data_IF_829358766449
#
_entry.id   IF_829358766449
#
_cell.length_a   1.000
_cell.length_b   1.000
_cell.length_c   1.000
_cell.angle_alpha   90.00
_cell.angle_beta   90.00
_cell.angle_gamma   90.00
#
_symmetry.space_group_name_H-M   'P 1'
#
loop_
_entity.id
_entity.type
_entity.pdbx_description
1 polymer ?
#
# COMPACT_ATOMS: atom_id res chain seq x y z
N UNK A 1 -31.61 -9.28 -1.21
CA UNK A 1 -31.29 -7.87 -0.40
C UNK A 1 -29.90 -7.35 -1.44
N UNK A 2 -29.60 -6.09 -1.49
CA UNK A 2 -28.40 -5.29 -2.16
C UNK A 2 -27.53 -5.22 -1.08
N UNK A 3 -26.40 -5.88 -1.01
CA UNK A 3 -25.92 -5.74 -0.02
C UNK A 3 -24.49 -4.95 -1.02
N UNK A 4 -24.63 -3.93 -0.18
CA UNK A 4 -23.64 -2.51 -0.98
C UNK A 4 -22.08 -3.21 -0.67
N UNK A 5 -21.58 -3.44 -1.80
CA UNK A 5 -20.02 -3.75 -2.03
C UNK A 5 -19.25 -3.26 -1.27
N UNK A 6 -18.88 -3.91 0.19
CA UNK A 6 -17.42 -2.97 1.12
C UNK A 6 -16.39 -1.97 0.18
N UNK A 7 -15.94 -2.95 -1.41
CA UNK A 7 -15.08 -1.92 -2.20
C UNK A 7 -16.08 -1.36 -3.56
N UNK A 8 -16.67 -0.15 -3.37
CA UNK A 8 -17.47 0.85 -4.72
C UNK A 8 -16.31 1.80 -5.06
N UNK A 9 -15.27 1.16 -5.77
CA UNK A 9 -14.61 2.84 -6.43
C UNK A 9 -15.67 3.51 -7.12
N UNK A 10 -16.10 4.62 -7.07
CA UNK A 10 -17.04 5.71 -7.70
C UNK A 10 -16.08 5.55 -9.00
N UNK A 11 -17.57 5.39 -9.86
CA UNK A 11 -17.07 5.65 -11.62
C UNK A 11 -16.35 7.27 -11.85
N UNK A 12 -17.04 8.24 -10.98
CA UNK A 12 -16.48 9.36 -11.16
C UNK A 12 -15.00 9.35 -10.95
N UNK A 13 -14.48 9.03 -9.27
CA UNK A 13 -13.07 8.62 -9.24
C UNK A 13 -12.09 8.01 -10.17
N UNK A 14 -12.54 7.23 -10.35
CA UNK A 14 -11.99 6.26 -11.91
C UNK A 14 -11.27 6.86 -12.90
N UNK A 15 -12.63 7.81 -13.58
CA UNK A 15 -12.46 9.29 -14.77
C UNK A 15 -11.38 10.16 -15.01
N UNK A 16 -11.84 10.58 -13.09
CA UNK A 16 -10.85 11.32 -12.15
C UNK A 16 -9.02 11.00 -12.97
N UNK A 17 -9.11 9.87 -12.04
CA UNK A 17 -7.50 9.48 -12.34
C UNK A 17 -7.36 9.32 -13.54
N UNK A 18 -7.85 8.68 -14.84
CA UNK A 18 -7.62 8.49 -15.71
C UNK A 18 -7.32 9.52 -16.09
N UNK A 19 -8.28 11.07 -16.57
CA UNK A 19 -7.97 12.44 -16.89
C UNK A 19 -6.36 12.73 -16.66
N UNK A 20 -6.36 12.27 -15.19
CA UNK A 20 -4.92 12.75 -14.70
C UNK A 20 -3.79 12.40 -15.08
N UNK A 21 -3.97 10.69 -15.36
CA UNK A 21 -3.33 9.88 -16.55
C UNK A 21 -2.83 10.33 -17.84
N UNK A 22 -3.72 10.76 -18.24
CA UNK A 22 -3.52 10.97 -19.75
C UNK A 22 -3.05 12.05 -19.63
N UNK A 23 -3.72 13.45 -18.69
CA UNK A 23 -3.12 14.41 -18.92
C UNK A 23 -1.69 14.61 -18.49
N UNK A 24 -1.09 13.86 -18.20
CA UNK A 24 -0.04 13.38 -17.42
C UNK A 24 1.13 13.40 -18.68
N UNK A 25 0.29 12.09 -19.55
CA UNK A 25 1.00 11.37 -20.74
C UNK A 25 1.19 12.33 -21.78
N UNK A 26 -0.16 13.22 -22.23
CA UNK A 26 0.07 14.42 -22.79
C UNK A 26 1.57 15.37 -22.99
N UNK A 27 1.04 16.01 -21.42
CA UNK A 27 2.04 16.91 -20.80
C UNK A 27 3.41 16.35 -20.89
N UNK A 28 3.63 15.36 -21.04
CA UNK A 28 5.68 14.50 -20.96
C UNK A 28 5.46 14.78 -22.24
N UNK A 29 4.21 14.00 -23.30
CA UNK A 29 4.57 13.95 -24.46
C UNK A 29 4.97 15.24 -25.52
N UNK A 30 4.75 16.28 -24.88
CA UNK A 30 5.30 18.41 -25.32
C UNK A 30 6.05 18.42 -24.80
N UNK A 31 6.62 18.18 -23.73
CA UNK A 31 7.93 18.03 -23.04
C UNK A 31 9.01 17.38 -24.21
N UNK A 32 8.43 16.11 -24.30
CA UNK A 32 9.93 15.04 -25.40
C UNK A 32 9.81 16.28 -26.99
N UNK A 33 9.20 17.47 -27.04
CA UNK A 33 9.60 18.20 -28.38
C UNK A 33 10.32 19.54 -28.12
N UNK A 34 10.09 19.51 -26.54
CA UNK A 34 10.96 20.76 -26.54
C UNK A 34 12.55 20.92 -25.67
N UNK A 35 12.42 19.67 -24.93
CA UNK A 35 13.59 18.87 -24.68
C UNK A 35 14.41 18.26 -25.36
N UNK A 36 15.65 18.39 -25.67
CA UNK A 36 16.71 17.85 -26.93
C UNK A 36 17.10 16.51 -25.84
N UNK A 37 16.90 15.36 -26.82
CA UNK A 37 17.40 14.04 -26.33
C UNK A 37 19.08 13.87 -25.81
N UNK A 38 19.31 13.53 -24.80
CA UNK A 38 20.56 12.99 -24.23
C UNK A 38 20.64 12.10 -24.16
N UNK A 39 21.96 11.51 -24.32
CA UNK A 39 22.88 9.92 -23.36
C UNK A 39 23.56 9.99 -22.69
N UNK A 40 23.86 9.38 -21.43
CA UNK A 40 25.28 9.08 -21.10
C UNK A 40 26.00 8.24 -21.22
N UNK A 41 26.92 8.17 -21.94
CA UNK A 41 27.55 6.87 -21.62
C UNK A 41 27.72 5.84 -20.18
N UNK A 42 27.59 4.88 -20.75
CA UNK A 42 27.40 4.11 -19.71
C UNK A 42 29.07 2.71 -19.48
N UNK A 43 29.92 2.39 -18.57
CA UNK A 43 30.90 2.15 -18.71
C UNK A 43 30.84 0.20 -18.69
N UNK A 44 31.21 -0.58 -18.80
CA UNK A 44 31.54 -2.19 -18.60
C UNK A 44 30.76 -2.56 -17.31
N UNK A 45 30.30 -2.14 -16.33
CA UNK A 45 29.57 -2.42 -15.21
C UNK A 45 28.23 -2.10 -15.56
N UNK A 46 27.63 -1.08 -16.47
CA UNK A 46 26.43 -0.33 -16.83
C UNK A 46 26.24 0.39 -15.96
N UNK A 47 27.25 1.57 -14.88
CA UNK A 47 26.71 3.04 -14.58
C UNK A 47 27.55 3.82 -15.29
N UNK A 48 26.63 5.52 -14.99
CA UNK A 48 26.96 6.04 -15.92
C UNK A 48 28.52 6.77 -15.40
N UNK A 49 29.28 7.08 -16.52
CA UNK A 49 30.07 7.41 -16.76
C UNK A 49 29.85 9.16 -16.58
N UNK A 50 30.71 10.09 -15.52
CA UNK A 50 30.20 11.18 -15.08
C UNK A 50 30.99 12.65 -16.85
N UNK A 51 30.64 12.92 -17.00
CA UNK A 51 30.72 14.29 -17.93
C UNK A 51 30.82 13.88 -19.56
N UNK A 52 30.22 12.78 -19.32
CA UNK A 52 29.79 11.64 -20.76
C UNK A 52 28.65 12.23 -21.66
N UNK A 53 28.00 13.56 -20.95
CA UNK A 53 26.56 13.67 -21.24
C UNK A 53 26.95 14.15 -23.03
N UNK A 54 25.97 13.21 -24.00
CA UNK A 54 25.95 13.77 -25.26
C UNK A 54 24.75 13.83 -25.98
N UNK A 55 24.11 15.20 -26.78
CA UNK A 55 22.89 15.55 -27.57
C UNK A 55 23.00 14.14 -28.57
N UNK A 56 21.38 13.56 -28.56
CA UNK A 56 21.31 12.85 -29.62
C UNK A 56 20.34 13.30 -30.82
N UNK A 57 20.64 13.57 -31.66
CA UNK A 57 20.41 14.74 -33.22
C UNK A 57 19.11 14.12 -33.57
N UNK A 58 18.68 12.97 -33.52
CA UNK A 58 17.60 12.45 -33.53
C UNK A 58 16.37 12.66 -33.20
N UNK A 59 15.81 13.35 -34.09
CA UNK A 59 14.36 14.05 -32.92
C UNK A 59 13.04 13.56 -34.11
N UNK A 60 12.81 12.46 -34.24
CA UNK A 60 11.85 11.64 -34.85
C UNK A 60 11.28 11.28 -34.06
N UNK A 61 10.20 11.45 -33.20
CA UNK A 61 9.64 10.60 -32.26
C UNK A 61 8.29 10.58 -32.42
N UNK A 62 7.68 8.90 -33.24
CA UNK A 62 6.49 9.37 -33.83
C UNK A 62 4.99 9.42 -32.61
N UNK A 63 4.35 10.11 -33.03
CA UNK A 63 3.06 11.07 -32.51
C UNK A 63 2.13 9.70 -32.04
N UNK A 64 2.26 8.36 -32.66
CA UNK A 64 1.20 7.61 -32.51
C UNK A 64 1.41 6.78 -31.16
N UNK A 65 3.43 6.96 -30.95
CA UNK A 65 3.67 6.12 -29.66
C UNK A 65 3.61 6.35 -28.57
N UNK A 66 2.95 7.57 -28.52
CA UNK A 66 2.21 8.29 -27.20
C UNK A 66 0.73 7.81 -26.88
N UNK A 67 0.54 7.50 -27.70
CA UNK A 67 -1.04 6.58 -27.28
C UNK A 67 -0.65 5.25 -26.95
N UNK A 68 0.23 4.48 -27.43
CA UNK A 68 0.66 3.09 -27.14
C UNK A 68 1.26 3.23 -26.04
N UNK A 69 2.15 4.14 -25.36
CA UNK A 69 3.03 3.94 -24.88
C UNK A 69 2.50 3.65 -23.17
N UNK A 70 1.48 3.59 -22.68
CA UNK A 70 0.85 2.61 -21.74
C UNK A 70 1.04 1.16 -22.05
N UNK A 71 0.96 0.54 -23.21
CA UNK A 71 0.81 -0.73 -23.57
C UNK A 71 2.79 -0.87 -23.50
N UNK A 72 3.29 -0.03 -24.55
CA UNK A 72 4.41 -0.21 -24.87
C UNK A 72 5.56 -0.45 -23.61
N UNK A 73 5.40 0.27 -22.09
CA UNK A 73 6.13 0.24 -21.12
C UNK A 73 5.73 -1.57 -20.63
N UNK A 74 5.06 -2.12 -20.57
CA UNK A 74 5.08 -3.57 -20.26
C UNK A 74 6.25 -4.58 -21.39
N UNK A 75 6.93 -4.06 -22.69
CA UNK A 75 7.64 -4.19 -23.08
C UNK A 75 9.33 -4.09 -23.14
N UNK A 76 9.58 -3.04 -22.08
CA UNK A 76 10.47 -2.22 -21.75
C UNK A 76 11.11 -3.43 -20.89
N UNK A 77 12.73 -3.21 -20.58
CA UNK A 77 13.44 -3.68 -19.68
C UNK A 77 13.03 -3.79 -18.09
N UNK A 78 12.07 -2.54 -17.98
CA UNK A 78 12.05 -2.98 -16.75
C UNK A 78 10.65 -3.50 -16.67
N UNK A 79 9.99 -3.72 -17.72
CA UNK A 79 8.27 -3.73 -17.81
C UNK A 79 7.77 -5.45 -16.92
N UNK A 80 8.65 -6.54 -17.05
CA UNK A 80 8.89 -7.24 -16.12
C UNK A 80 8.17 -6.70 -14.53
N UNK A 81 9.14 -6.23 -14.05
CA UNK A 81 8.59 -5.79 -12.47
C UNK A 81 7.23 -4.94 -12.53
N UNK A 82 7.15 -4.15 -13.60
CA UNK A 82 5.59 -3.68 -13.82
C UNK A 82 4.88 -4.30 -14.14
N UNK A 83 5.27 -5.67 -15.20
CA UNK A 83 3.95 -6.75 -15.12
C UNK A 83 3.40 -7.48 -13.66
N UNK A 84 4.44 -7.87 -13.27
CA UNK A 84 4.55 -8.60 -11.65
C UNK A 84 3.95 -7.16 -10.71
N UNK A 85 4.11 -6.52 -10.61
CA UNK A 85 3.54 -5.61 -9.73
C UNK A 85 1.51 -5.82 -10.03
N UNK A 86 1.29 -5.41 -11.18
CA UNK A 86 -0.17 -5.69 -11.89
C UNK A 86 -0.72 -6.85 -11.83
N UNK A 87 -0.25 -7.84 -11.94
CA UNK A 87 -0.20 -9.22 -11.86
C UNK A 87 -1.05 -9.43 -10.24
N UNK A 88 0.08 -9.07 -9.26
CA UNK A 88 0.06 -9.04 -7.66
C UNK A 88 -1.26 -8.57 -7.76
N UNK A 89 -1.17 -7.35 -7.66
CA UNK A 89 -2.49 -6.42 -7.77
C UNK A 89 -4.17 -7.30 -7.70
N UNK A 90 -3.87 -7.15 -9.36
CA UNK A 90 -4.99 -8.50 -9.52
C UNK A 90 -5.40 -9.65 -8.75
N UNK A 91 -4.14 -10.49 -8.69
CA UNK A 91 -4.28 -11.63 -7.84
C UNK A 91 -5.06 -11.08 -6.40
N UNK A 92 -4.36 -9.81 -5.56
CA UNK A 92 -4.87 -9.20 -4.40
C UNK A 92 -6.43 -9.13 -3.95
N UNK A 93 -6.68 -8.39 -5.40
CA UNK A 93 -8.03 -8.19 -5.39
C UNK A 93 -8.97 -9.12 -5.70
N UNK A 94 -8.42 -9.81 -6.51
CA UNK A 94 -9.24 -10.87 -6.75
C UNK A 94 -9.61 -12.01 -5.22
N UNK A 95 -8.64 -12.04 -4.26
CA UNK A 95 -8.50 -13.02 -3.08
C UNK A 95 -9.38 -11.69 -2.01
N UNK A 96 -9.20 -10.71 -1.94
CA UNK A 96 -10.18 -10.03 -1.07
C UNK A 96 -11.63 -9.85 -1.07
N UNK A 97 -11.96 -10.13 -2.87
CA UNK A 97 -13.04 -10.78 -3.34
C UNK A 97 -13.70 -11.69 -3.10
N UNK A 98 -12.70 -12.62 -2.68
CA UNK A 98 -13.29 -13.75 -2.60
C UNK A 98 -13.39 -14.01 -1.11
N UNK A 99 -12.41 -13.81 -0.43
CA UNK A 99 -12.56 -13.50 1.23
C UNK A 99 -14.16 -12.28 1.98
N UNK A 100 -14.94 -11.50 0.90
CA UNK A 100 -15.81 -11.02 0.98
C UNK A 100 -16.80 -11.67 0.89
N UNK A 101 -17.36 -12.57 0.07
CA UNK A 101 -18.33 -13.46 -0.26
C UNK A 101 -18.21 -14.35 0.17
N UNK A 102 -16.95 -14.96 0.84
CA UNK A 102 -16.76 -16.18 1.86
C UNK A 102 -17.25 -15.54 3.53
N UNK A 103 -17.43 -14.37 3.45
CA UNK A 103 -17.62 -13.93 4.88
C UNK A 103 -16.02 -13.58 5.54
N UNK A 104 -15.20 -14.00 5.27
CA UNK A 104 -14.05 -14.39 5.86
C UNK A 104 -13.15 -12.83 6.71
N UNK A 105 -13.29 -11.96 6.28
CA UNK A 105 -13.09 -10.52 6.20
C UNK A 105 -14.09 -10.44 7.74
N UNK A 106 -15.32 -10.65 7.67
CA UNK A 106 -16.14 -10.08 8.86
C UNK A 106 -15.68 -11.43 9.86
N UNK A 107 -15.73 -12.66 9.82
CA UNK A 107 -15.64 -13.29 10.97
C UNK A 107 -13.59 -13.22 11.30
N UNK A 108 -12.48 -12.18 10.45
CA UNK A 108 -11.80 -11.81 11.06
C UNK A 108 -11.58 -10.90 12.16
N UNK A 109 -12.18 -9.85 11.26
CA UNK A 109 -12.77 -8.80 12.18
C UNK A 109 -13.54 -8.65 13.34
N UNK A 110 -14.63 -9.57 13.52
CA UNK A 110 -15.06 -9.94 15.00
C UNK A 110 -14.27 -10.88 15.86
N UNK A 111 -13.63 -11.73 15.60
CA UNK A 111 -12.02 -12.21 16.24
C UNK A 111 -11.58 -11.33 16.56
N UNK A 112 -10.99 -10.21 16.17
CA UNK A 112 -9.98 -9.23 16.64
C UNK A 112 -10.89 -8.56 17.27
N UNK A 113 -11.83 -7.98 17.01
CA UNK A 113 -12.29 -6.97 18.32
C UNK A 113 -12.77 -7.52 19.44
N UNK A 114 -13.43 -8.99 19.19
CA UNK A 114 -13.40 -9.49 20.74
C UNK A 114 -12.21 -9.87 21.67
N UNK A 115 -11.27 -10.09 20.94
CA UNK A 115 -9.65 -9.98 21.67
C UNK A 115 -9.33 -9.48 22.08
N UNK A 116 -9.24 -8.40 21.03
CA UNK A 116 -8.73 -6.85 21.81
C UNK A 116 -9.74 -5.53 22.06
N UNK A 117 -10.88 -6.12 22.53
CA UNK A 117 -12.12 -4.95 23.51
C UNK A 117 -11.14 -4.51 24.37
N UNK A 118 -10.76 -5.27 25.44
CA UNK A 118 -10.79 -4.51 26.40
C UNK A 118 -9.01 -3.74 26.66
N UNK A 119 -8.38 -4.32 25.39
CA UNK A 119 -6.79 -3.76 24.74
C UNK A 119 -6.55 -2.86 23.47
N UNK A 120 -7.74 -1.89 23.12
CA UNK A 120 -7.82 -1.69 21.90
C UNK A 120 -6.70 -0.79 21.41
N UNK A 121 -5.76 -0.02 22.14
CA UNK A 121 -4.81 0.96 21.89
C UNK A 121 -3.24 -0.16 21.70
N UNK A 122 -3.27 -1.38 22.08
CA UNK A 122 -2.30 -2.14 22.00
C UNK A 122 -2.45 -2.93 20.50
N UNK A 123 -3.63 -3.19 20.50
CA UNK A 123 -4.43 -3.55 18.56
C UNK A 123 -3.78 -2.35 18.06
N UNK A 124 -3.95 -1.56 17.94
CA UNK A 124 -3.79 0.13 17.55
C UNK A 124 -2.07 -0.02 17.70
N UNK A 125 -1.41 0.34 18.42
CA UNK A 125 0.12 -0.28 17.99
C UNK A 125 1.03 -1.29 17.57
N UNK A 126 -0.18 -2.25 17.15
CA UNK A 126 0.27 -3.81 16.49
C UNK A 126 0.19 -2.99 14.94
N UNK A 127 -0.99 -2.56 15.15
CA UNK A 127 -1.08 -2.72 13.46
C UNK A 127 -0.31 -1.39 13.07
N UNK A 128 -0.47 -0.65 13.35
CA UNK A 128 0.81 0.35 13.04
C UNK A 128 1.67 0.14 13.07
N UNK A 129 2.65 -1.04 13.58
CA UNK A 129 3.80 -1.46 13.30
C UNK A 129 4.26 -2.26 12.31
N UNK A 130 2.79 -3.28 12.53
CA UNK A 130 3.03 -4.43 11.33
C UNK A 130 3.12 -3.52 9.87
N UNK A 131 1.85 -2.63 9.63
CA UNK A 131 2.35 -1.70 8.03
C UNK A 131 3.47 -1.04 8.43
N UNK A 132 3.77 -0.50 9.25
CA UNK A 132 5.23 0.39 9.22
C UNK A 132 6.53 -0.81 8.63
N UNK A 133 6.42 -1.88 9.36
CA UNK A 133 7.18 -2.74 9.07
C UNK A 133 6.94 -3.50 7.43
N UNK A 134 5.94 -3.57 7.04
CA UNK A 134 5.70 -3.76 5.22
C UNK A 134 5.57 -2.51 4.71
N UNK A 135 6.01 -1.30 5.11
CA UNK A 135 6.43 -0.24 4.47
C UNK A 135 7.87 -0.13 4.05
N UNK A 136 8.09 -0.74 5.21
CA UNK A 136 10.57 -0.76 6.11
C UNK A 136 10.58 -1.93 5.06
N UNK A 137 10.27 -3.13 4.97
CA UNK A 137 10.94 -4.32 4.60
C UNK A 137 10.49 -4.43 2.65
N UNK A 138 9.27 -4.72 2.72
CA UNK A 138 8.57 -4.79 1.46
C UNK A 138 7.99 -3.98 0.91
N UNK A 139 8.13 -2.47 0.92
CA UNK A 139 7.57 -1.54 0.38
C UNK A 139 6.77 -1.38 -0.56
N UNK A 140 5.51 -2.43 0.62
CA UNK A 140 4.71 -2.37 0.51
C UNK A 140 3.64 -1.24 0.86
N UNK A 141 3.38 -0.44 0.00
CA UNK A 141 2.27 1.02 0.34
C UNK A 141 1.36 0.67 -0.40
N UNK A 142 0.99 0.45 -1.78
CA UNK A 142 -0.04 0.81 -2.62
C UNK A 142 -1.27 -0.22 -1.91
N UNK A 143 -0.83 -1.52 -1.27
CA UNK A 143 -1.44 -2.66 -1.20
C UNK A 143 -2.17 -1.92 0.41
N UNK A 144 -1.78 -1.55 0.77
CA UNK A 144 -2.64 -0.26 2.24
C UNK A 144 -3.65 -0.02 1.80
N UNK A 145 -4.04 0.75 0.67
CA UNK A 145 -5.06 1.10 -0.29
C UNK A 145 -6.10 0.08 -0.16
N UNK A 146 -5.91 -1.29 -0.40
CA UNK A 146 -6.63 -2.67 -0.47
C UNK A 146 -7.45 -2.50 0.51
N UNK A 147 -6.33 -2.67 1.58
CA UNK A 147 -6.82 -3.20 2.79
C UNK A 147 -7.77 -1.94 3.78
N UNK A 148 -7.75 -0.73 3.26
CA UNK A 148 -8.12 0.64 4.12
C UNK A 148 -9.23 -0.11 4.42
N UNK A 149 -10.85 -0.52 3.29
CA UNK A 149 -11.93 -0.30 4.19
C UNK A 149 -11.91 -1.18 5.09
N UNK A 150 -11.94 -2.59 5.55
CA UNK A 150 -11.06 -3.20 6.46
C UNK A 150 -10.62 -2.44 8.03
N UNK A 151 -9.69 -1.86 7.35
CA UNK A 151 -8.63 -0.80 9.10
C UNK A 151 -9.89 0.11 9.40
N UNK A 152 -10.23 0.64 8.26
CA UNK A 152 -11.72 1.85 8.22
C UNK A 152 -13.03 1.09 9.70
N UNK A 153 -13.01 -0.02 8.87
CA UNK A 153 -14.32 -0.54 9.41
C UNK A 153 -13.54 -1.12 11.37
N UNK A 154 -12.85 -2.22 11.28
CA UNK A 154 -11.96 -2.02 12.45
C UNK A 154 -12.24 -0.90 13.10
N UNK A 155 -11.62 -0.22 12.71
CA UNK A 155 -11.38 1.38 13.66
C UNK A 155 -12.71 2.09 14.43
N UNK A 156 -13.96 2.17 13.21
CA UNK A 156 -15.04 2.17 13.70
C UNK A 156 -15.52 1.78 14.68
N UNK A 157 -15.58 0.22 14.22
CA UNK A 157 -15.97 -1.06 15.47
C UNK A 157 -15.25 -0.81 16.25
N UNK A 158 -14.05 -0.43 16.96
CA UNK A 158 -13.45 -0.28 18.22
C UNK A 158 -13.59 1.48 19.29
N UNK A 159 -15.10 2.06 18.07
CA UNK A 159 -15.34 3.67 18.69
C UNK A 159 -14.02 4.63 18.16
N UNK A 160 -13.48 4.10 17.37
CA UNK A 160 -13.05 5.40 16.74
C UNK A 160 -13.43 6.40 15.40
N UNK A 161 -12.65 6.85 14.33
CA UNK A 161 -13.26 7.15 13.40
C UNK A 161 -12.24 6.65 11.66
N UNK A 162 -13.09 7.40 10.66
CA UNK A 162 -12.68 7.43 9.52
C UNK A 162 -10.86 6.97 9.32
N UNK A 163 -10.39 8.76 10.20
CA UNK A 163 -9.16 8.98 9.82
C UNK A 163 -8.33 8.07 10.89
N UNK A 164 -8.78 7.57 12.02
CA UNK A 164 -7.57 6.43 12.74
C UNK A 164 -7.35 5.00 12.23
N UNK A 165 -8.69 4.88 11.41
CA UNK A 165 -8.39 3.89 10.46
C UNK A 165 -7.22 3.84 9.12
N UNK A 166 -7.49 4.96 8.45
CA UNK A 166 -6.71 5.54 7.44
C UNK A 166 -5.26 5.91 8.05
N UNK A 167 -5.20 5.94 9.09
CA UNK A 167 -3.66 6.37 9.92
C UNK A 167 -3.40 4.80 10.10
N UNK A 168 -4.15 3.79 10.43
CA UNK A 168 -3.23 2.33 10.64
C UNK A 168 -2.80 1.65 9.34
N UNK A 169 -3.21 2.02 8.70
CA UNK A 169 -2.97 1.62 7.43
C UNK A 169 -1.50 2.32 6.23
N UNK A 170 -2.44 3.62 5.82
CA UNK A 170 -2.02 4.30 4.63
C UNK A 170 -0.89 5.24 5.72
N UNK A 171 -1.08 5.79 6.36
CA UNK A 171 0.24 6.52 7.08
C UNK A 171 1.31 5.56 7.69
N UNK A 172 0.70 4.75 8.23
CA UNK A 172 2.14 4.04 9.10
C UNK A 172 2.48 2.97 7.83
N UNK A 173 1.95 2.74 6.87
CA UNK A 173 3.12 2.17 5.43
C UNK A 173 3.71 3.07 5.14
N UNK A 174 3.55 4.78 4.89
CA UNK A 174 3.99 5.34 4.27
C UNK A 174 5.16 5.88 5.28
N UNK A 175 4.85 5.99 6.51
CA UNK A 175 6.32 6.14 7.34
C UNK A 175 7.37 5.11 7.16
N UNK A 176 6.78 3.81 7.08
CA UNK A 176 7.39 2.70 7.18
C UNK A 176 8.16 2.51 5.90
N UNK A 177 7.73 2.93 4.77
CA UNK A 177 8.85 3.32 3.37
C UNK A 177 8.98 4.29 2.98
N UNK A 178 9.03 5.60 3.96
CA UNK A 178 10.27 6.12 4.27
C UNK A 178 11.34 6.00 5.21
N UNK A 179 11.03 5.58 6.44
CA UNK A 179 12.11 4.35 6.80
C UNK A 179 12.83 3.88 6.19
N UNK A 180 12.36 2.84 5.88
CA UNK A 180 13.02 2.01 4.49
C UNK A 180 14.27 1.45 5.47
N UNK A 181 14.42 -0.02 5.92
CA UNK A 181 15.22 -0.58 6.50
C UNK A 181 15.66 -1.55 5.08
N UNK A 182 15.01 -1.96 4.58
CA UNK A 182 15.69 -3.12 3.33
C UNK A 182 14.53 -3.00 1.93
N UNK A 183 14.00 -2.01 1.89
CA UNK A 183 12.81 -1.84 1.39
C UNK A 183 13.80 -1.69 -0.50
N UNK A 184 13.19 -2.75 -1.09
CA UNK A 184 13.76 -2.85 -2.34
C UNK A 184 13.75 -1.77 -3.52
N UNK A 185 12.29 -1.10 -3.35
CA UNK A 185 11.87 -0.09 -4.02
C UNK A 185 12.62 1.46 -4.00
N UNK A 186 13.40 1.64 -2.33
CA UNK A 186 13.99 2.66 -2.28
C UNK A 186 15.82 2.27 -2.35
N UNK A 187 15.92 2.05 -1.16
CA UNK A 187 17.31 1.67 -0.59
C UNK A 187 17.64 0.82 -1.30
N UNK A 188 17.24 -0.78 -1.64
CA UNK A 188 17.45 -1.57 -2.73
C UNK A 188 18.39 -1.02 -4.41
N UNK A 189 17.18 -0.11 -4.98
CA UNK A 189 17.88 0.76 -5.98
C UNK A 189 18.73 1.68 -5.99
N UNK A 190 19.04 2.41 -4.72
CA UNK A 190 20.15 3.40 -4.28
C UNK A 190 21.57 2.20 -3.85
N UNK A 191 21.40 1.36 -3.65
CA UNK A 191 22.38 0.10 -3.08
C UNK A 191 22.54 -0.06 -4.49
N UNK A 192 22.11 -1.02 -4.95
CA UNK A 192 22.63 -1.11 -6.47
C UNK A 192 23.23 -0.11 -7.06
N UNK A 193 22.75 1.00 -7.24
CA UNK A 193 23.32 2.37 -8.29
C UNK A 193 24.42 2.97 -7.50
N UNK A 194 24.87 2.44 -6.09
CA UNK A 194 25.98 2.96 -5.52
C UNK A 194 26.88 1.69 -5.33
N UNK A 195 26.99 0.47 -5.71
CA UNK A 195 27.94 -0.63 -5.70
C UNK A 195 27.76 -0.68 -4.63
N UNK A 196 26.59 -0.65 -3.35
CA UNK A 196 27.18 -1.40 -1.80
C UNK A 196 25.80 -2.27 -1.62
N UNK A 197 26.26 -3.20 -0.64
CA UNK A 197 25.00 -4.07 0.11
C UNK A 197 24.22 -3.23 0.42
N UNK A 198 23.13 -3.68 0.27
CA UNK A 198 21.34 -3.34 1.08
C UNK A 198 21.46 -3.06 2.48
N UNK A 199 22.10 -3.81 3.28
CA UNK A 199 22.79 -4.33 4.74
C UNK A 199 23.59 -2.83 5.10
N UNK A 200 24.34 -2.16 4.53
CA UNK A 200 25.21 -0.99 4.74
C UNK A 200 24.05 -0.25 5.68
N UNK A 201 24.50 0.42 6.74
CA UNK A 201 24.10 1.27 7.38
C UNK A 201 22.94 0.77 8.18
N UNK A 202 22.14 -0.66 7.79
CA UNK A 202 20.66 -1.19 8.51
C UNK A 202 20.61 -0.90 9.95
N UNK A 203 21.74 -0.79 10.75
CA UNK A 203 21.58 -0.52 12.01
C UNK A 203 21.24 1.08 12.58
N UNK A 204 22.05 2.33 11.79
CA UNK A 204 21.24 3.59 12.05
C UNK A 204 19.57 3.52 11.37
N UNK A 205 19.24 2.52 10.51
CA UNK A 205 18.21 2.92 9.71
C UNK A 205 17.11 1.97 10.86
N UNK A 206 17.61 1.07 11.63
CA UNK A 206 16.94 0.62 12.65
C UNK A 206 16.40 1.21 13.72
N UNK A 207 17.60 2.46 13.95
CA UNK A 207 17.07 3.77 15.17
C UNK A 207 16.51 4.04 14.52
N UNK A 208 16.56 4.92 13.39
CA UNK A 208 15.52 6.06 12.68
C UNK A 208 14.06 5.20 13.24
N UNK A 209 13.98 3.94 12.25
CA UNK A 209 12.60 3.23 12.40
C UNK A 209 11.92 3.05 13.88
N UNK A 210 12.84 2.99 14.49
CA UNK A 210 12.03 2.79 16.12
C UNK A 210 11.76 4.26 17.09
N UNK A 211 12.17 5.00 16.40
CA UNK A 211 12.08 6.87 16.69
C UNK A 211 11.23 7.13 16.07
N UNK A 212 10.60 6.66 14.46
CA UNK A 212 9.42 7.17 13.91
C UNK A 212 8.36 6.38 14.48
N UNK A 213 8.41 5.07 14.59
CA UNK A 213 7.76 4.61 15.33
C UNK A 213 7.29 4.87 16.01
N UNK A 214 8.01 5.28 17.40
CA UNK A 214 7.38 5.84 18.86
C UNK A 214 6.50 7.12 18.46
N UNK A 215 6.93 7.72 17.62
CA UNK A 215 6.38 8.79 17.04
C UNK A 215 5.32 9.03 16.46
N UNK A 216 4.95 7.93 16.18
CA UNK A 216 3.74 8.06 15.19
C UNK A 216 2.44 7.19 15.85
N UNK A 217 3.25 6.25 16.72
CA UNK A 217 2.23 5.57 17.32
C UNK A 217 1.72 6.72 18.25
N UNK A 218 2.84 7.26 19.34
CA UNK A 218 2.19 8.57 20.09
C UNK A 218 1.39 9.34 19.53
N UNK A 219 1.53 9.91 18.35
CA UNK A 219 0.37 10.57 17.68
C UNK A 219 -0.80 9.84 17.60
N UNK A 220 -1.11 9.02 16.73
CA UNK A 220 -1.85 8.34 16.66
C UNK A 220 -2.90 7.78 17.56
N UNK A 221 -2.14 7.24 18.69
CA UNK A 221 -2.97 6.68 19.98
C UNK A 221 -3.61 7.98 20.56
N UNK A 222 -2.68 9.33 20.62
CA UNK A 222 -3.19 10.66 21.07
C UNK A 222 -4.97 11.26 20.21
N UNK A 223 -4.74 10.92 19.03
CA UNK A 223 -5.63 11.00 18.47
C UNK A 223 -6.74 10.33 18.74
N UNK A 224 -6.69 9.00 18.89
CA UNK A 224 -7.66 8.05 18.90
C UNK A 224 -8.63 8.11 20.14
N UNK A 225 -7.68 8.56 20.71
CA UNK A 225 -8.24 8.97 22.21
C UNK A 225 -9.31 10.22 22.24
N UNK A 226 -8.43 11.11 21.77
CA UNK A 226 -9.29 12.33 21.97
C UNK A 226 -10.84 12.09 20.96
N UNK A 227 -11.07 11.74 20.38
CA UNK A 227 -11.64 11.09 19.41
C UNK A 227 -12.73 10.08 19.80
N UNK A 228 -11.99 9.16 20.31
CA UNK A 228 -13.41 8.22 21.43
C UNK A 228 -13.85 9.43 22.70
N UNK A 229 -13.26 10.48 23.49
CA UNK A 229 -13.66 11.02 24.09
C UNK A 229 -14.80 12.10 23.55
N UNK A 230 -14.27 12.47 22.32
CA UNK A 230 -15.14 13.75 22.01
C UNK A 230 -15.32 13.17 20.13
N UNK A 231 -16.21 12.50 19.91
CA UNK A 231 -16.61 11.90 18.48
C UNK A 231 -16.79 13.33 17.45
N UNK A 232 -17.10 14.26 18.09
CA UNK A 232 -17.83 15.78 17.06
C UNK A 232 -16.41 16.18 16.89
N UNK A 233 -15.56 16.55 17.47
CA UNK A 233 -14.22 16.67 17.12
C UNK A 233 -13.51 16.10 15.89
N UNK A 234 -13.99 14.87 15.12
CA UNK A 234 -13.48 14.53 13.93
C UNK A 234 -13.78 15.05 12.81
N UNK A 235 -13.33 15.14 11.97
CA UNK A 235 -13.10 15.40 10.87
C UNK A 235 -14.18 15.04 9.56
N UNK A 236 -14.37 14.03 10.35
CA UNK A 236 -15.23 12.84 9.11
C UNK A 236 -16.20 12.15 9.79
N UNK A 237 -16.75 13.34 11.28
CA UNK A 237 -18.04 12.34 12.26
C UNK A 237 -19.00 12.53 11.38
N UNK A 238 -19.38 13.42 10.54
CA UNK A 238 -20.98 13.15 10.03
C UNK A 238 -20.80 12.16 8.92
N UNK A 239 -20.36 11.51 8.25
CA UNK A 239 -19.67 10.73 7.37
C UNK A 239 -19.55 9.38 8.31
N UNK A 240 -19.01 9.18 8.98
CA UNK A 240 -18.67 8.02 9.92
C UNK A 240 -20.13 7.67 11.16
N UNK A 241 -21.23 8.55 11.29
CA UNK A 241 -22.52 8.67 11.61
C UNK A 241 -23.16 7.28 10.69
N UNK A 242 -23.10 8.04 9.46
CA UNK A 242 -23.68 7.33 8.13
C UNK A 242 -23.09 6.08 8.15
N UNK A 243 -21.69 5.70 8.13
CA UNK A 243 -21.16 4.42 7.64
C UNK A 243 -21.45 3.76 8.90
N UNK A 244 -21.17 3.74 10.42
CA UNK A 244 -21.57 3.12 11.65
C UNK A 244 -22.71 2.35 11.56
N UNK A 245 -24.07 3.20 11.05
CA UNK A 245 -25.61 2.50 10.83
C UNK A 245 -25.33 1.54 9.60
N UNK A 246 -24.89 1.40 8.65
CA UNK A 246 -24.60 0.40 7.84
C UNK A 246 -23.84 -0.63 8.51
N UNK A 247 -22.41 -0.35 9.17
CA UNK A 247 -21.82 -1.81 9.92
C UNK A 247 -22.40 -1.76 11.30
N UNK A 248 -23.60 -2.28 11.17
CA UNK A 248 -23.95 -3.27 12.27
C UNK A 248 -23.38 -4.53 12.41
N UNK A 249 -22.30 -4.64 13.34
CA UNK A 249 -21.74 -5.96 14.09
C UNK A 249 -22.50 -7.22 14.47
N UNK A 250 -23.52 -6.69 14.81
CA UNK A 250 -25.06 -7.76 15.10
C UNK A 250 -25.71 -8.36 14.30
N UNK A 251 -25.49 -7.52 12.85
CA UNK A 251 -26.10 -7.57 11.50
C UNK A 251 -24.98 -8.87 10.47
N UNK A 252 -23.84 -8.86 11.22
CA UNK A 252 -22.37 -9.89 10.83
C UNK A 252 -23.08 -11.37 11.12
N UNK A 253 -23.57 -11.40 10.06
CA UNK A 253 -24.44 -12.94 10.33
C UNK A 253 -23.60 -14.31 10.32
N UNK A 254 -23.76 -15.31 11.67
CA UNK A 254 -22.77 -15.90 11.84
C UNK A 254 -23.04 -17.10 10.76
N UNK A 255 -21.29 -16.74 10.07
CA UNK A 255 -20.96 -17.56 9.29
C UNK A 255 -20.73 -18.89 9.62
N UNK A 256 -21.58 -19.63 9.12
CA UNK A 256 -21.28 -21.49 9.84
C UNK A 256 -20.64 -21.97 8.27
N UNK A 257 -19.59 -22.68 8.53
CA UNK A 257 -19.00 -22.53 9.73
C UNK A 257 -17.89 -21.56 9.72
N UNK A 258 -17.33 -20.78 10.85
CA UNK A 258 -17.09 -19.35 11.20
C UNK A 258 -15.61 -20.12 11.55
N UNK A 259 -15.28 -21.03 11.98
CA UNK A 259 -13.81 -21.61 12.79
C UNK A 259 -13.48 -22.34 11.70
N UNK A 260 -13.75 -23.12 10.45
CA UNK A 260 -13.58 -23.62 9.44
C UNK A 260 -12.78 -22.60 8.37
N UNK A 261 -13.57 -21.47 8.02
CA UNK A 261 -13.11 -20.42 7.41
C UNK A 261 -12.37 -19.60 8.14
N UNK A 262 -12.28 -19.04 9.00
CA UNK A 262 -10.77 -18.53 10.27
C UNK A 262 -9.34 -19.58 10.16
N UNK A 263 -9.49 -20.87 9.96
CA UNK A 263 -8.91 -21.79 9.58
C UNK A 263 -7.81 -21.99 8.41
N UNK A 264 -8.83 -22.20 7.60
CA UNK A 264 -8.80 -21.66 6.02
C UNK A 264 -7.70 -20.68 6.09
N UNK A 265 -8.44 -19.36 6.15
CA UNK A 265 -7.95 -18.28 5.77
C UNK A 265 -6.02 -17.79 6.32
N UNK A 266 -6.22 -18.25 7.60
CA UNK A 266 -4.75 -17.96 8.68
C UNK A 266 -4.25 -18.86 8.08
N UNK A 267 -4.32 -19.94 7.47
CA UNK A 267 -3.49 -21.09 6.68
C UNK A 267 -2.61 -20.48 5.70
N UNK A 268 -3.73 -20.25 5.14
CA UNK A 268 -3.46 -19.14 3.47
C UNK A 268 -2.82 -18.21 3.79
N UNK A 269 -2.97 -17.14 4.41
CA UNK A 269 -1.75 -16.27 5.22
C UNK A 269 -0.58 -16.31 5.43
N UNK A 270 -0.43 -17.39 6.37
CA UNK A 270 1.19 -18.19 6.83
C UNK A 270 1.52 -18.49 5.92
N UNK A 271 0.77 -19.93 4.99
CA UNK A 271 1.54 -20.25 3.06
C UNK A 271 2.08 -19.46 2.62
N UNK A 272 1.23 -18.30 2.05
CA UNK A 272 1.76 -17.21 1.50
C UNK A 272 3.06 -16.74 2.46
N UNK A 273 2.83 -15.94 3.50
CA UNK A 273 4.28 -15.29 4.79
C UNK A 273 4.57 -16.17 4.53
N UNK A 274 5.03 -17.62 4.36
CA UNK A 274 6.25 -18.36 4.77
C UNK A 274 6.90 -18.54 3.39
N UNK A 275 5.95 -18.75 2.06
CA UNK A 275 6.19 -19.12 0.76
C UNK A 275 7.42 -17.22 0.54
N UNK A 276 7.08 -16.22 1.06
CA UNK A 276 7.32 -15.33 0.63
C UNK A 276 8.51 -14.92 1.15
N UNK A 277 9.22 -15.41 2.83
CA UNK A 277 9.89 -15.72 3.40
C UNK A 277 11.08 -16.51 2.88
N UNK A 278 10.76 -18.05 2.30
CA UNK A 278 11.52 -18.72 1.78
C UNK A 278 11.90 -18.09 0.15
N UNK A 279 11.29 -17.62 -0.62
CA UNK A 279 11.91 -16.99 -1.70
C UNK A 279 12.62 -16.06 -1.45
N UNK A 280 12.50 -15.23 -0.89
CA UNK A 280 13.50 -14.05 -0.45
C UNK A 280 14.68 -14.65 0.83
N UNK A 281 15.08 -15.74 1.12
CA UNK A 281 15.88 -16.56 1.62
C UNK A 281 16.93 -16.96 0.30
N UNK A 282 16.16 -17.75 -0.27
CA UNK A 282 17.06 -18.24 -1.47
C UNK A 282 17.35 -17.79 -2.79
N UNK A 283 17.22 -16.26 -2.80
CA UNK A 283 17.96 -15.57 -3.58
C UNK A 283 18.98 -14.72 -2.46
#
# INVERSE_FOLDING_TARGET
MNQKQLLSISKKTFFNVLYILLGLIFLVSVLTFIIPKGSYQMDNEGMIVEGTFQFISDNNYPLWRYFIAPIEVLWHHDGLMVIMISVFLLILGGTFHVMDQTGGIHVLLKRLIIRFKHQKYVLLRLIILIFMLFGAFFGIFEESLALLPILILLSLSMGWDTMTGLSMGLLSAGFGFATAITNPFSIGIASTLAGVNILSGVLFRIIIFIIMYAILQWFIVKYAKKIEHHPEKSLTYADDLSKSKSFDIDQVLPYQPEQKIYKVFITLWIALFVGIISTGILE
#
